data_IF_801999376049
#
_entry.id   IF_801999376049
#
_cell.length_a   1.000
_cell.length_b   1.000
_cell.length_c   1.000
_cell.angle_alpha   90.00
_cell.angle_beta   90.00
_cell.angle_gamma   90.00
#
_symmetry.space_group_name_H-M   'P 1'
#
loop_
_entity.id
_entity.type
_entity.pdbx_description
1 polymer ?
#
# COMPACT_ATOMS: atom_id res chain seq x y z
N UNK A 1 6.66 -21.51 31.82
CA UNK A 1 6.81 -22.18 30.75
C UNK A 1 6.32 -21.56 29.33
N UNK A 2 6.76 -21.33 28.34
CA UNK A 2 6.02 -19.95 26.95
C UNK A 2 4.58 -20.96 26.60
N UNK A 3 3.99 -20.57 26.32
CA UNK A 3 2.89 -21.00 25.14
C UNK A 3 2.96 -20.04 23.66
N UNK A 4 3.09 -20.61 22.74
CA UNK A 4 3.88 -20.44 21.55
C UNK A 4 2.78 -20.14 20.66
N UNK A 5 2.81 -18.77 20.27
CA UNK A 5 1.73 -18.35 19.18
C UNK A 5 1.82 -18.88 17.89
N UNK A 6 1.20 -19.33 17.17
CA UNK A 6 1.19 -19.34 15.81
C UNK A 6 0.41 -20.39 15.22
N UNK A 7 -0.05 -19.14 14.30
CA UNK A 7 -1.73 -19.57 13.37
C UNK A 7 -2.90 -19.37 13.43
N UNK A 8 -3.80 -18.87 12.71
CA UNK A 8 -3.78 -18.30 11.66
C UNK A 8 -4.24 -17.23 11.76
N UNK A 9 -4.02 -15.79 10.95
CA UNK A 9 -4.53 -14.77 10.71
C UNK A 9 -5.45 -15.50 9.08
N UNK A 10 -6.69 -15.28 9.40
CA UNK A 10 -7.53 -15.40 8.03
C UNK A 10 -7.43 -13.83 7.57
N UNK A 11 -6.45 -13.93 6.50
CA UNK A 11 -6.58 -12.86 5.97
C UNK A 11 -7.45 -12.66 4.17
N UNK A 12 -8.72 -12.45 4.73
CA UNK A 12 -9.56 -12.62 3.57
C UNK A 12 -9.21 -11.12 2.69
N UNK A 13 -8.35 -11.59 1.79
CA UNK A 13 -8.04 -10.86 0.52
C UNK A 13 -9.59 -10.75 -0.54
N UNK A 14 -10.18 -9.64 0.33
CA UNK A 14 -10.94 -9.70 -1.02
C UNK A 14 -9.95 -8.70 -2.30
N UNK A 15 -9.51 -9.54 -2.69
CA UNK A 15 -9.53 -9.12 -4.64
C UNK A 15 -10.30 -8.66 -5.40
N UNK A 16 -10.99 -7.44 -5.14
CA UNK A 16 -11.70 -7.83 -6.37
C UNK A 16 -10.50 -6.35 -7.09
N UNK A 17 -10.24 -7.32 -8.23
CA UNK A 17 -9.10 -6.62 -9.45
C UNK A 17 -9.90 -6.59 -10.42
N UNK A 18 -10.80 -5.55 -11.14
CA UNK A 18 -10.96 -5.45 -12.14
C UNK A 18 -11.18 -4.07 -11.87
N UNK A 19 -10.05 -3.05 -12.56
CA UNK A 19 -9.78 -2.21 -12.93
C UNK A 19 -8.49 -2.09 -13.64
N UNK A 20 -8.45 -2.06 -15.58
CA UNK A 20 -7.79 -1.64 -15.91
C UNK A 20 -7.78 -0.11 -16.32
N UNK A 21 -7.95 0.93 -15.43
CA UNK A 21 -7.82 2.15 -15.19
C UNK A 21 -6.52 2.15 -14.62
N UNK A 22 -5.45 3.60 -14.97
CA UNK A 22 -4.46 3.85 -14.51
C UNK A 22 -4.68 4.26 -13.18
N UNK A 23 -3.94 2.96 -12.65
CA UNK A 23 -3.58 3.12 -11.36
C UNK A 23 -2.61 4.43 -10.54
N UNK A 24 -2.91 4.68 -10.02
CA UNK A 24 -2.27 5.88 -9.00
C UNK A 24 -1.06 5.24 -8.76
N UNK A 25 0.21 5.29 -9.72
CA UNK A 25 1.60 5.46 -10.19
C UNK A 25 2.36 5.08 -8.16
N UNK A 26 2.80 4.56 -8.16
CA UNK A 26 3.52 4.01 -6.80
C UNK A 26 4.66 3.23 -6.89
N UNK A 27 5.73 4.16 -6.99
CA UNK A 27 7.45 2.89 -7.22
C UNK A 27 7.76 2.59 -5.68
N UNK A 28 6.83 3.32 -4.69
CA UNK A 28 7.62 2.37 -3.45
C UNK A 28 8.19 3.33 -2.33
N UNK A 29 8.71 4.78 -3.40
CA UNK A 29 9.95 5.36 -2.97
C UNK A 29 9.70 6.60 -3.21
N UNK A 30 9.66 7.85 -3.08
CA UNK A 30 9.80 9.34 -3.46
C UNK A 30 10.85 9.35 -4.74
N UNK A 31 10.18 8.76 -5.49
CA UNK A 31 10.89 8.97 -6.83
C UNK A 31 10.89 10.66 -7.58
N UNK A 32 10.50 11.89 -7.10
CA UNK A 32 10.35 13.13 -7.62
C UNK A 32 11.84 13.48 -7.53
N UNK A 33 12.47 12.61 -5.91
CA UNK A 33 13.46 13.09 -5.53
C UNK A 33 14.71 12.40 -5.73
N UNK A 34 14.61 11.35 -7.26
CA UNK A 34 15.83 10.36 -7.28
C UNK A 34 16.04 11.13 -8.83
N UNK A 35 17.52 11.37 -8.44
CA UNK A 35 18.27 12.05 -9.51
C UNK A 35 17.91 11.27 -10.98
N UNK A 36 17.73 10.37 -11.70
CA UNK A 36 17.42 9.13 -12.26
C UNK A 36 16.00 9.91 -13.04
N UNK A 37 14.87 9.93 -11.81
CA UNK A 37 13.42 10.18 -12.27
C UNK A 37 13.69 11.80 -13.10
N UNK A 38 14.78 12.51 -12.10
CA UNK A 38 14.11 14.16 -12.16
C UNK A 38 14.78 14.12 -13.36
N UNK A 39 16.18 13.46 -14.12
CA UNK A 39 16.49 14.07 -15.40
C UNK A 39 15.48 13.35 -16.70
N UNK A 40 15.12 12.07 -16.32
CA UNK A 40 14.09 11.41 -17.62
C UNK A 40 13.10 12.11 -17.66
N UNK A 41 12.35 12.92 -16.59
CA UNK A 41 11.14 13.13 -16.47
C UNK A 41 11.62 14.99 -17.11
N UNK A 42 12.78 15.46 -16.76
CA UNK A 42 12.92 16.97 -17.17
C UNK A 42 12.55 17.39 -15.69
N UNK A 43 12.09 17.25 -14.50
CA UNK A 43 11.83 18.00 -13.50
C UNK A 43 12.13 19.37 -13.32
N UNK A 44 11.31 20.04 -13.01
CA UNK A 44 11.99 21.49 -13.08
C UNK A 44 11.67 21.64 -11.13
N UNK A 45 12.90 22.80 -10.63
CA UNK A 45 12.84 23.01 -9.27
C UNK A 45 11.73 22.72 -8.80
N UNK A 46 10.24 23.96 -9.55
CA UNK A 46 9.38 24.44 -8.95
C UNK A 46 8.38 23.02 -9.20
N UNK A 47 8.29 22.17 -10.15
CA UNK A 47 7.55 20.55 -10.25
C UNK A 47 8.00 19.89 -8.87
N UNK A 48 9.16 19.99 -8.48
CA UNK A 48 9.79 18.83 -6.97
C UNK A 48 9.05 19.85 -6.57
N UNK A 49 9.24 20.66 -5.78
CA UNK A 49 8.38 21.71 -4.88
C UNK A 49 7.37 21.59 -4.83
N UNK A 50 6.03 21.73 -5.85
CA UNK A 50 4.89 21.27 -5.86
C UNK A 50 4.64 19.99 -5.06
N UNK A 51 5.09 18.93 -5.70
CA UNK A 51 5.35 17.75 -5.71
C UNK A 51 5.30 17.21 -3.99
N UNK A 52 6.42 17.48 -3.72
CA UNK A 52 6.75 18.03 -1.96
C UNK A 52 5.72 18.21 -1.34
N UNK A 53 5.47 19.36 -1.29
CA UNK A 53 4.34 20.00 -0.97
C UNK A 53 2.67 19.34 -0.72
N UNK A 54 2.38 18.53 -2.16
CA UNK A 54 1.68 17.92 -1.49
C UNK A 54 1.62 16.84 -0.60
N UNK A 55 3.35 15.42 -0.89
CA UNK A 55 3.43 14.88 -0.46
C UNK A 55 3.44 14.76 1.25
N UNK A 56 3.85 15.99 1.57
CA UNK A 56 4.87 15.99 3.40
C UNK A 56 3.40 15.93 3.85
N UNK A 57 2.31 17.08 3.71
CA UNK A 57 1.16 16.78 4.95
C UNK A 57 0.22 15.42 4.75
N UNK A 58 0.27 15.16 3.27
CA UNK A 58 -0.45 14.05 2.84
C UNK A 58 -0.13 12.65 3.67
N UNK A 59 1.06 12.22 3.97
CA UNK A 59 2.18 11.21 4.43
C UNK A 59 1.73 11.30 5.94
N UNK A 60 2.21 12.59 6.66
CA UNK A 60 1.66 12.35 7.99
C UNK A 60 0.45 12.09 8.33
N UNK A 61 -0.67 12.42 7.66
CA UNK A 61 -2.10 12.13 7.79
C UNK A 61 -2.41 11.22 7.93
N UNK A 62 -1.80 10.59 6.66
CA UNK A 62 -1.85 8.84 6.49
C UNK A 62 -1.23 7.89 7.46
N UNK A 63 -0.22 8.56 7.87
CA UNK A 63 0.49 7.92 9.05
C UNK A 63 -0.56 7.99 10.24
N UNK A 64 -0.68 9.07 10.73
CA UNK A 64 -1.43 9.37 12.02
C UNK A 64 -3.04 8.35 11.50
N UNK A 65 -3.79 8.14 10.50
CA UNK A 65 -4.67 7.39 10.38
C UNK A 65 -4.56 6.06 10.47
N UNK A 66 -3.47 5.54 10.15
CA UNK A 66 -3.02 4.30 9.88
C UNK A 66 -2.69 3.68 11.55
N UNK A 67 -2.28 4.56 12.54
CA UNK A 67 -2.05 4.36 13.78
C UNK A 67 -3.46 4.35 14.13
N UNK A 68 -4.56 4.59 13.68
CA UNK A 68 -6.12 5.17 14.28
C UNK A 68 -6.75 4.00 13.86
N UNK A 69 -6.17 3.27 12.50
CA UNK A 69 -6.81 1.80 12.13
C UNK A 69 -6.25 0.45 12.92
N UNK A 70 -5.17 0.66 13.39
CA UNK A 70 -4.43 -0.84 14.12
C UNK A 70 -5.09 -0.60 15.33
N UNK A 71 -5.45 0.01 16.52
CA UNK A 71 -5.99 0.54 16.71
C UNK A 71 -7.51 0.13 17.13
N UNK A 72 -8.55 0.15 16.01
CA UNK A 72 -9.53 -0.01 16.01
C UNK A 72 -9.81 -1.63 15.17
N UNK A 73 -8.19 -2.22 14.90
CA UNK A 73 -8.44 -3.55 14.02
C UNK A 73 -8.14 -4.30 15.93
N UNK A 74 -7.56 -3.73 16.75
CA UNK A 74 -7.31 -4.80 17.92
C UNK A 74 -8.52 -4.25 18.87
N UNK A 75 -9.11 -3.55 18.29
CA UNK A 75 -10.29 -3.34 19.18
C UNK A 75 -11.31 -4.55 18.75
N UNK A 76 -11.59 -4.56 17.05
CA UNK A 76 -12.48 -5.29 16.59
C UNK A 76 -11.80 -7.22 17.02
N UNK A 77 -10.39 -6.85 17.01
CA UNK A 77 -10.34 -8.39 17.46
C UNK A 77 -10.50 -8.81 18.81
N UNK A 78 -10.48 -8.17 20.00
CA UNK A 78 -11.26 -7.66 21.71
C UNK A 78 -12.16 -8.40 21.62
N UNK A 79 -13.24 -7.85 20.65
CA UNK A 79 -14.84 -7.49 20.84
C UNK A 79 -15.14 -9.23 20.16
N UNK A 80 -14.75 -10.07 19.48
CA UNK A 80 -14.67 -11.07 18.78
C UNK A 80 -14.28 -12.18 19.81
N UNK A 81 -12.96 -11.60 20.36
CA UNK A 81 -12.15 -12.44 21.41
C UNK A 81 -12.94 -12.57 22.62
N UNK A 82 -13.96 -11.54 23.16
CA UNK A 82 -14.96 -11.42 24.26
C UNK A 82 -15.94 -12.36 23.87
N UNK A 83 -16.68 -12.69 22.65
CA UNK A 83 -17.93 -13.22 22.22
C UNK A 83 -18.91 -12.29 22.25
N UNK A 84 -18.58 -10.90 21.95
CA UNK A 84 -19.62 -9.75 22.17
C UNK A 84 -20.76 -9.99 21.21
N UNK A 85 -21.82 -9.43 21.42
CA UNK A 85 -23.04 -9.16 20.29
C UNK A 85 -22.65 -8.65 19.18
N UNK A 86 -23.34 -9.58 17.99
CA UNK A 86 -23.31 -9.24 16.43
C UNK A 86 -23.57 -7.48 16.67
N UNK A 87 -24.22 -6.94 17.04
CA UNK A 87 -24.49 -5.50 16.91
C UNK A 87 -23.27 -4.45 17.39
N UNK A 88 -22.48 -5.18 18.53
CA UNK A 88 -21.17 -4.71 18.25
C UNK A 88 -20.31 -4.77 17.81
N UNK A 89 -20.35 -5.82 17.12
CA UNK A 89 -19.06 -6.21 16.52
C UNK A 89 -18.94 -5.45 14.70
N UNK A 90 -20.58 -5.55 14.24
CA UNK A 90 -20.78 -4.75 13.29
C UNK A 90 -20.68 -3.04 13.33
N UNK A 91 -20.65 -2.81 14.41
CA UNK A 91 -20.29 -1.04 14.72
C UNK A 91 -18.93 -0.95 14.74
N UNK A 92 -18.09 -1.89 15.22
CA UNK A 92 -16.53 -1.53 15.42
C UNK A 92 -16.11 -2.15 13.71
N UNK A 93 -16.67 -3.14 13.04
CA UNK A 93 -16.38 -3.18 11.62
C UNK A 93 -16.79 -2.29 10.98
N UNK A 94 -17.66 -1.14 11.20
CA UNK A 94 -18.21 -0.35 10.08
C UNK A 94 -17.27 0.97 10.62
N UNK A 95 -16.53 0.82 11.47
CA UNK A 95 -15.64 1.95 12.42
C UNK A 95 -14.03 1.72 11.11
N UNK A 96 -13.89 0.21 11.19
CA UNK A 96 -13.01 0.03 10.49
C UNK A 96 -13.05 0.22 9.09
N UNK A 97 -13.87 -0.07 8.43
CA UNK A 97 -14.36 -0.02 6.99
C UNK A 97 -13.96 1.58 6.77
N UNK A 98 -14.75 2.53 7.77
CA UNK A 98 -14.73 3.60 7.45
C UNK A 98 -13.25 4.27 7.32
N UNK A 99 -12.39 3.91 8.31
CA UNK A 99 -10.92 4.67 8.24
C UNK A 99 -10.57 3.92 7.13
N UNK A 100 -10.45 2.62 6.37
CA UNK A 100 -9.67 1.81 5.50
C UNK A 100 -9.93 3.13 4.06
N UNK A 101 -11.50 3.32 4.18
CA UNK A 101 -12.03 3.94 2.83
C UNK A 101 -11.45 5.39 2.60
N UNK A 102 -11.00 5.83 4.16
CA UNK A 102 -10.60 7.52 4.37
C UNK A 102 -8.82 6.84 3.67
N UNK A 103 -8.31 6.09 4.32
CA UNK A 103 -6.60 6.16 3.74
C UNK A 103 -6.87 6.07 2.00
N UNK A 104 -7.27 5.37 1.89
CA UNK A 104 -7.52 4.78 0.25
C UNK A 104 -7.86 6.35 -0.38
N UNK A 105 -8.84 6.97 -0.20
CA UNK A 105 -9.18 7.85 -0.93
C UNK A 105 -8.03 9.06 -0.68
N UNK A 106 -7.76 8.81 0.50
CA UNK A 106 -6.13 10.32 0.82
C UNK A 106 -4.96 10.05 -0.10
N UNK A 107 -4.93 8.60 -0.17
CA UNK A 107 -3.61 7.80 -1.09
C UNK A 107 -4.11 8.33 -2.30
N UNK A 108 -4.86 8.08 -2.93
CA UNK A 108 -5.41 7.66 -4.25
C UNK A 108 -5.31 9.62 -4.60
N UNK A 109 -5.96 10.20 -3.96
CA UNK A 109 -5.84 11.74 -3.90
C UNK A 109 -4.59 12.38 -3.94
N UNK A 110 -3.42 12.24 -2.90
CA UNK A 110 -2.12 12.74 -3.07
C UNK A 110 -1.40 12.57 -4.24
N UNK A 111 -1.42 11.08 -4.74
CA UNK A 111 -0.97 10.73 -5.84
C UNK A 111 -1.16 11.24 -7.45
N UNK A 112 -2.98 11.71 -7.83
CA UNK A 112 -3.58 11.94 -8.39
C UNK A 112 -2.88 13.44 -8.98
N UNK A 113 -2.89 14.28 -7.21
CA UNK A 113 -2.44 15.56 -7.38
C UNK A 113 -1.03 15.71 -7.58
N UNK A 114 0.10 14.55 -7.16
CA UNK A 114 0.99 14.72 -7.77
C UNK A 114 1.29 14.55 -9.65
N UNK A 115 0.77 13.85 -9.64
CA UNK A 115 0.54 13.33 -11.13
C UNK A 115 -0.13 14.65 -11.78
N UNK A 116 -0.91 15.41 -11.73
CA UNK A 116 -1.42 16.73 -12.20
C UNK A 116 -0.53 17.76 -12.31
N UNK A 117 0.61 17.47 -10.95
CA UNK A 117 1.84 18.99 -11.52
C UNK A 117 2.67 18.83 -13.18
N UNK A 118 2.68 17.34 -13.20
CA UNK A 118 3.58 16.79 -14.58
C UNK A 118 2.49 17.79 -15.92
N UNK A 119 3.84 18.02 -17.33
CA UNK A 119 2.92 17.96 -18.22
C UNK A 119 2.16 16.23 -19.07
N UNK A 120 1.19 16.78 -19.81
CA UNK A 120 0.71 15.67 -20.66
C UNK A 120 1.82 14.63 -20.75
N UNK A 121 2.93 15.28 -21.70
CA UNK A 121 4.12 14.41 -21.78
C UNK A 121 5.28 14.02 -20.80
N UNK A 122 5.05 14.50 -19.86
CA UNK A 122 5.73 13.86 -18.59
C UNK A 122 5.42 12.91 -17.89
N UNK A 123 3.91 13.03 -18.27
CA UNK A 123 3.14 11.85 -17.54
C UNK A 123 2.83 10.64 -18.14
N UNK A 124 2.85 10.60 -19.58
CA UNK A 124 3.50 9.62 -20.75
C UNK A 124 4.81 8.83 -20.23
N UNK A 125 5.68 9.44 -19.85
CA UNK A 125 7.06 9.03 -19.51
C UNK A 125 6.91 8.67 -18.20
N UNK A 126 6.16 9.03 -17.15
CA UNK A 126 6.21 8.50 -15.99
C UNK A 126 5.46 7.17 -15.97
N UNK A 127 4.55 7.16 -16.71
CA UNK A 127 3.54 5.67 -17.19
C UNK A 127 4.67 4.50 -17.89
N UNK A 128 5.83 4.86 -18.58
CA UNK A 128 6.55 3.90 -19.54
C UNK A 128 8.01 3.52 -17.97
N UNK A 129 8.17 4.58 -17.66
CA UNK A 129 8.96 4.17 -16.08
C UNK A 129 8.54 3.50 -15.35
N UNK A 130 7.30 3.38 -14.89
CA UNK A 130 6.34 3.08 -13.93
C UNK A 130 6.51 0.97 -14.36
N UNK A 131 6.05 0.89 -15.57
CA UNK A 131 5.78 -0.07 -16.47
C UNK A 131 7.00 -0.48 -16.57
N UNK A 132 8.23 -0.10 -16.77
CA UNK A 132 9.37 -0.66 -16.53
C UNK A 132 9.82 -1.48 -14.91
N UNK A 133 9.57 -0.40 -14.21
CA UNK A 133 9.72 -0.83 -12.90
C UNK A 133 9.08 -1.92 -12.17
N UNK A 134 7.95 -1.79 -12.50
CA UNK A 134 7.25 -3.24 -12.16
C UNK A 134 7.37 -4.51 -12.90
N UNK A 135 7.85 -4.41 -14.00
CA UNK A 135 8.53 -5.67 -14.51
C UNK A 135 9.66 -6.03 -14.23
N UNK A 136 10.77 -4.86 -13.49
CA UNK A 136 12.20 -5.61 -12.79
C UNK A 136 11.76 -5.58 -11.29
N UNK A 137 10.72 -5.31 -10.58
CA UNK A 137 10.59 -5.59 -9.79
C UNK A 137 9.85 -6.82 -9.37
N UNK A 138 8.53 -7.60 -9.79
CA UNK A 138 8.22 -8.18 -10.38
C UNK A 138 8.83 -9.46 -10.18
N UNK A 139 8.90 -10.35 -8.20
CA UNK A 139 9.47 -11.34 -8.08
C UNK A 139 8.92 -12.73 -9.51
N UNK A 140 9.78 -13.29 -9.54
CA UNK A 140 9.62 -14.45 -10.81
C UNK A 140 8.77 -15.33 -10.36
N UNK A 141 7.29 -15.97 -10.64
CA UNK A 141 6.81 -16.85 -9.90
C UNK A 141 7.80 -17.39 -9.51
N UNK A 142 7.32 -18.10 -7.74
CA UNK A 142 8.12 -19.22 -7.12
C UNK A 142 7.65 -20.65 -7.70
N UNK A 143 9.04 -21.11 -8.35
CA UNK A 143 8.54 -22.31 -9.66
C UNK A 143 8.20 -23.37 -8.00
N UNK A 144 7.79 -24.59 -8.87
CA UNK A 144 7.51 -25.27 -7.73
C UNK A 144 8.52 -26.33 -7.70
N UNK A 145 9.49 -25.75 -6.88
CA UNK A 145 10.84 -26.46 -6.71
C UNK A 145 11.72 -26.68 -5.28
N UNK A 146 10.88 -25.92 -4.16
CA UNK A 146 11.92 -25.52 -3.11
C UNK A 146 10.90 -26.68 -1.68
N UNK A 147 10.24 -27.57 -2.13
CA UNK A 147 10.23 -28.26 -1.09
C UNK A 147 10.81 -29.76 -1.22
N UNK A 148 12.24 -30.01 -1.50
CA UNK A 148 12.72 -31.52 -2.04
C UNK A 148 13.90 -31.40 -0.74
N UNK A 149 14.34 -30.31 -0.54
CA UNK A 149 15.58 -30.18 1.00
C UNK A 149 15.40 -30.00 1.97
N UNK A 150 14.46 -30.08 2.52
CA UNK A 150 13.63 -30.28 4.02
C UNK A 150 13.31 -32.25 4.03
N UNK A 151 14.35 -33.32 4.07
CA UNK A 151 13.80 -34.31 4.04
C UNK A 151 15.32 -35.18 4.33
N UNK A 152 16.41 -35.02 4.20
CA UNK A 152 18.01 -35.96 3.95
C UNK A 152 18.71 -35.17 4.83
N UNK A 153 18.83 -35.53 6.18
CA UNK A 153 19.08 -35.44 7.16
C UNK A 153 18.85 -35.85 8.99
N UNK A 154 18.12 -37.16 8.41
CA UNK A 154 18.24 -37.52 10.07
C UNK A 154 18.44 -39.04 9.63
N UNK A 155 19.64 -39.33 9.75
CA UNK A 155 19.93 -40.96 10.46
C UNK A 155 21.40 -40.60 11.58
#
# INVERSE_FOLDING_TARGET
MRPNWRLGWVAILFSLALATGAHAQSFGFPWWRDAQFQRDLSLTPEQTARIENVFQPTITQLRAKKTELDHQEDELSQLIAANADEAAVVKQVDKVEAIRAHLNKTRTLMLLRMRQVLSPEQRVKLNKLHDQWEKDHQRPPRGPGDNDKQGRGRQ
#
